data_IF_043903971693
#
_entry.id   IF_043903971693
#
_cell.length_a   1.000
_cell.length_b   1.000
_cell.length_c   1.000
_cell.angle_alpha   90.00
_cell.angle_beta   90.00
_cell.angle_gamma   90.00
#
_symmetry.space_group_name_H-M   'P 1'
#
loop_
_entity.id
_entity.type
_entity.pdbx_description
1 polymer ?
#
# COMPACT_ATOMS: atom_id res chain seq x y z
N UNK A 1 18.10 -7.91 -21.80
CA UNK A 1 16.70 -7.61 -21.66
C UNK A 1 15.59 -7.77 -20.88
N UNK A 2 14.94 -8.05 -19.81
CA UNK A 2 14.11 -8.72 -19.52
C UNK A 2 12.64 -8.41 -19.93
N UNK A 3 12.11 -9.77 -20.20
CA UNK A 3 10.24 -9.39 -20.94
C UNK A 3 9.46 -9.48 -19.75
N UNK A 4 8.60 -8.33 -19.74
CA UNK A 4 7.67 -7.77 -18.48
C UNK A 4 6.44 -8.29 -19.34
N UNK A 5 5.10 -9.22 -18.82
CA UNK A 5 3.66 -9.32 -19.08
C UNK A 5 2.94 -8.50 -18.18
N UNK A 6 2.04 -7.49 -18.74
CA UNK A 6 1.13 -6.60 -17.99
C UNK A 6 0.22 -7.04 -18.17
N UNK A 7 -0.13 -7.53 -16.91
CA UNK A 7 -2.03 -8.16 -16.47
C UNK A 7 -2.44 -6.67 -15.97
N UNK A 8 -3.49 -6.51 -15.95
CA UNK A 8 -4.23 -5.05 -15.41
C UNK A 8 -5.90 -5.33 -15.69
N UNK A 9 -6.42 -4.26 -14.21
CA UNK A 9 -8.21 -4.29 -14.70
C UNK A 9 -8.60 -3.19 -15.89
N UNK A 10 -8.01 -1.95 -15.31
CA UNK A 10 -7.99 -1.21 -16.75
C UNK A 10 -7.03 -0.52 -17.02
N UNK A 11 -6.58 0.03 -18.27
CA UNK A 11 -6.02 1.09 -18.22
C UNK A 11 -6.18 2.36 -19.21
N UNK A 12 -6.37 3.62 -18.55
CA UNK A 12 -6.95 4.85 -18.68
C UNK A 12 -5.70 5.74 -18.14
N UNK A 13 -5.88 6.90 -18.81
CA UNK A 13 -5.23 8.01 -18.34
C UNK A 13 -5.53 8.22 -16.35
N UNK A 14 -4.41 8.46 -15.53
CA UNK A 14 -4.48 8.22 -13.94
C UNK A 14 -5.24 6.99 -13.62
N UNK A 15 -4.95 6.01 -14.35
CA UNK A 15 -5.14 4.82 -14.15
C UNK A 15 -3.71 3.76 -13.31
N UNK A 16 -3.81 3.15 -12.42
CA UNK A 16 -2.20 2.55 -11.46
C UNK A 16 -1.81 1.82 -12.71
N UNK A 17 -2.65 1.29 -13.64
CA UNK A 17 -1.59 0.33 -15.26
C UNK A 17 -1.22 1.45 -16.24
N UNK A 18 -1.57 2.83 -16.35
CA UNK A 18 -0.87 3.94 -16.34
C UNK A 18 0.55 3.94 -16.13
N UNK A 19 0.06 4.00 -14.05
CA UNK A 19 1.56 4.89 -13.77
C UNK A 19 2.35 3.86 -13.81
N UNK A 20 1.99 3.13 -13.56
CA UNK A 20 3.06 1.67 -13.14
C UNK A 20 3.66 1.17 -14.48
N UNK A 21 2.93 0.61 -15.66
CA UNK A 21 2.96 0.33 -17.01
C UNK A 21 4.20 1.32 -17.87
N UNK A 22 3.49 2.63 -18.43
CA UNK A 22 4.29 3.55 -18.92
C UNK A 22 5.43 3.77 -18.41
N UNK A 23 6.30 3.22 -16.88
CA UNK A 23 7.16 3.85 -16.33
C UNK A 23 8.33 2.82 -16.74
N UNK A 24 7.95 1.78 -17.67
CA UNK A 24 8.68 0.44 -18.37
C UNK A 24 8.51 1.26 -19.65
N UNK A 25 7.58 1.55 -20.43
CA UNK A 25 7.60 1.86 -21.57
C UNK A 25 8.49 3.33 -21.81
N UNK A 26 8.41 4.10 -21.28
CA UNK A 26 8.85 5.55 -21.39
C UNK A 26 10.19 6.25 -20.54
N UNK A 27 9.94 5.28 -19.24
CA UNK A 27 10.95 5.71 -17.74
C UNK A 27 10.18 6.34 -17.37
N UNK A 28 11.07 7.04 -16.11
CA UNK A 28 10.56 7.76 -14.95
C UNK A 28 12.18 8.50 -14.91
N UNK A 29 11.53 9.62 -13.94
CA UNK A 29 12.70 10.40 -12.97
C UNK A 29 12.96 9.42 -11.58
N UNK A 30 14.61 9.44 -11.75
CA UNK A 30 15.14 8.84 -10.44
C UNK A 30 16.60 9.61 -10.63
N UNK A 31 17.07 9.88 -8.95
CA UNK A 31 18.51 10.38 -8.62
C UNK A 31 18.53 11.76 -9.63
N UNK A 32 17.70 12.71 -10.19
CA UNK A 32 17.73 13.72 -10.43
C UNK A 32 18.11 13.89 -12.46
N UNK A 33 18.29 11.99 -12.66
CA UNK A 33 18.18 11.97 -14.36
C UNK A 33 16.98 11.05 -14.62
N UNK A 34 17.14 11.22 -16.02
CA UNK A 34 15.98 10.15 -16.69
C UNK A 34 16.14 8.99 -16.86
N UNK A 35 15.14 8.15 -15.73
CA UNK A 35 16.20 6.22 -16.15
C UNK A 35 15.17 5.59 -17.26
N UNK A 36 15.51 4.89 -17.74
CA UNK A 36 15.17 3.73 -18.50
C UNK A 36 15.02 2.72 -17.92
N UNK A 37 14.29 1.46 -17.77
CA UNK A 37 14.56 0.48 -17.08
C UNK A 37 15.47 -0.55 -18.70
N UNK A 38 16.30 -1.28 -17.96
CA UNK A 38 16.86 -2.60 -19.20
C UNK A 38 15.95 -3.38 -18.99
N UNK A 39 14.48 -3.55 -19.27
CA UNK A 39 13.21 -4.18 -19.53
C UNK A 39 12.62 -3.80 -20.32
N UNK A 40 12.01 -4.55 -21.14
CA UNK A 40 10.83 -4.79 -22.40
C UNK A 40 9.85 -5.15 -21.76
N UNK A 41 8.53 -3.99 -21.78
CA UNK A 41 6.76 -4.86 -21.63
C UNK A 41 6.74 -5.58 -22.84
N UNK A 42 6.02 -6.78 -23.35
CA UNK A 42 5.77 -7.79 -24.31
C UNK A 42 4.61 -7.88 -24.43
N UNK A 43 4.02 -7.83 -23.59
CA UNK A 43 2.54 -8.44 -23.88
C UNK A 43 1.82 -7.68 -22.96
N UNK A 44 0.22 -7.74 -23.05
CA UNK A 44 -0.75 -7.24 -21.84
C UNK A 44 -1.82 -7.70 -22.29
N UNK A 45 -2.32 -8.02 -21.01
CA UNK A 45 -3.76 -8.24 -20.89
C UNK A 45 -4.86 -7.19 -19.86
N UNK A 46 -6.02 -6.86 -20.51
CA UNK A 46 -6.42 -5.40 -19.80
C UNK A 46 -7.94 -6.24 -19.54
N UNK A 47 -8.56 -6.42 -18.43
CA UNK A 47 -9.85 -6.88 -17.95
C UNK A 47 -11.28 -6.34 -18.80
N UNK A 48 -10.92 -4.99 -18.49
CA UNK A 48 -12.50 -4.02 -18.53
C UNK A 48 -11.39 -2.66 -19.63
N UNK A 49 -12.07 -2.43 -20.76
CA UNK A 49 -11.90 -1.46 -22.07
C UNK A 49 -12.69 -0.31 -21.86
N UNK A 50 -13.02 0.55 -21.02
CA UNK A 50 -14.01 1.73 -20.59
C UNK A 50 -13.50 2.31 -21.73
N UNK A 51 -14.33 4.03 -21.79
CA UNK A 51 -13.97 4.90 -22.57
C UNK A 51 -12.65 5.48 -22.07
N UNK A 52 -11.83 5.99 -23.31
CA UNK A 52 -10.30 6.36 -22.74
C UNK A 52 -9.57 5.22 -22.71
N UNK A 53 -9.93 3.94 -23.02
CA UNK A 53 -8.94 3.45 -22.87
C UNK A 53 -7.47 3.30 -23.72
N UNK A 54 -6.73 2.87 -23.47
CA UNK A 54 -5.15 3.15 -23.56
C UNK A 54 -4.17 2.24 -24.16
N UNK A 55 -4.82 0.55 -23.91
CA UNK A 55 -5.00 -0.53 -23.88
C UNK A 55 -3.98 -0.77 -25.50
N UNK A 56 -4.75 -1.00 -26.64
CA UNK A 56 -4.14 -0.86 -28.12
C UNK A 56 -3.49 0.22 -28.32
N UNK A 57 -3.60 1.73 -27.82
CA UNK A 57 -2.76 2.99 -28.48
C UNK A 57 -1.53 2.55 -27.93
N UNK A 58 -1.08 1.82 -26.93
CA UNK A 58 0.03 1.34 -26.20
C UNK A 58 0.77 0.13 -27.14
N UNK A 59 0.12 -0.76 -27.40
CA UNK A 59 0.63 -1.79 -27.98
C UNK A 59 1.62 -1.74 -28.97
N UNK A 60 0.13 -0.40 -29.67
CA UNK A 60 0.79 -0.01 -31.66
C UNK A 60 1.79 0.89 -31.42
N UNK A 61 2.35 2.20 -30.31
CA UNK A 61 3.33 2.90 -29.71
C UNK A 61 4.37 1.88 -29.88
N UNK A 62 4.69 1.20 -28.97
CA UNK A 62 5.34 0.38 -28.49
C UNK A 62 6.39 -1.24 -29.22
N UNK A 63 5.24 -2.03 -29.73
CA UNK A 63 5.57 -3.07 -30.67
C UNK A 63 5.23 -4.02 -29.53
N UNK A 64 4.25 -4.55 -28.78
CA UNK A 64 3.51 -5.55 -28.43
C UNK A 64 2.23 -5.51 -28.14
N UNK A 65 1.24 -6.72 -28.20
CA UNK A 65 0.20 -7.19 -28.18
C UNK A 65 -0.81 -7.32 -27.10
N UNK A 66 -1.91 -7.08 -27.26
CA UNK A 66 -2.94 -7.35 -26.22
C UNK A 66 -3.49 -8.33 -26.54
N UNK A 67 -3.55 -9.62 -25.23
CA UNK A 67 -3.91 -10.87 -25.10
C UNK A 67 -5.69 -10.88 -24.38
N UNK A 68 -6.13 -11.73 -24.74
CA UNK A 68 -7.68 -11.81 -24.75
C UNK A 68 -7.37 -12.55 -22.98
N UNK A 69 -6.66 -13.35 -22.91
CA UNK A 69 -6.77 -14.01 -21.90
C UNK A 69 -5.38 -14.08 -21.25
N UNK A 70 -5.10 -13.94 -19.44
CA UNK A 70 -3.66 -13.64 -18.87
C UNK A 70 -2.58 -14.82 -19.60
N UNK A 71 -3.26 -16.01 -19.71
CA UNK A 71 -2.41 -17.35 -20.14
C UNK A 71 -1.87 -17.40 -21.45
N UNK A 72 -2.79 -16.30 -22.50
CA UNK A 72 -1.97 -15.90 -23.55
C UNK A 72 -0.84 -14.66 -23.30
N UNK A 73 -1.09 -13.86 -22.87
CA UNK A 73 -0.35 -12.68 -22.63
C UNK A 73 1.12 -13.44 -21.43
N UNK A 74 0.88 -14.09 -21.12
CA UNK A 74 2.18 -14.91 -20.42
C UNK A 74 3.44 -15.58 -21.07
N UNK A 75 2.19 -16.13 -22.25
CA UNK A 75 2.97 -17.27 -23.44
C UNK A 75 2.79 -15.74 -24.37
N UNK A 76 2.36 -14.89 -24.59
CA UNK A 76 2.95 -14.27 -25.86
C UNK A 76 2.41 -15.31 -27.21
N UNK A 77 1.19 -15.40 -26.72
CA UNK A 77 0.48 -16.05 -27.94
C UNK A 77 0.66 -17.76 -28.28
N UNK A 78 2.14 -18.25 -27.94
CA UNK A 78 3.02 -19.95 -28.20
C UNK A 78 2.18 -20.92 -26.89
N UNK A 79 3.06 -21.67 -26.77
CA UNK A 79 2.69 -22.79 -25.70
C UNK A 79 3.42 -22.74 -24.74
N UNK A 80 4.37 -21.44 -24.41
CA UNK A 80 5.03 -21.81 -22.83
C UNK A 80 5.55 -20.51 -22.18
N UNK A 81 5.28 -20.42 -21.27
CA UNK A 81 5.60 -19.01 -20.40
C UNK A 81 7.03 -18.46 -21.49
N UNK A 82 6.94 -17.29 -21.95
CA UNK A 82 7.42 -16.31 -23.21
C UNK A 82 7.81 -15.46 -21.83
N UNK A 83 7.69 -15.22 -20.57
CA UNK A 83 8.19 -13.73 -20.18
C UNK A 83 8.93 -14.03 -19.21
N UNK A 84 10.07 -12.89 -18.65
CA UNK A 84 10.60 -13.03 -17.54
C UNK A 84 9.78 -12.68 -16.28
N UNK A 85 9.06 -11.64 -16.23
CA UNK A 85 8.20 -11.18 -14.81
C UNK A 85 6.70 -10.83 -15.33
N UNK A 86 6.12 -10.96 -14.09
CA UNK A 86 4.50 -9.96 -14.39
C UNK A 86 4.52 -9.20 -13.21
N UNK A 87 3.46 -8.33 -14.25
CA UNK A 87 3.10 -6.61 -13.42
C UNK A 87 1.55 -7.29 -13.18
N UNK A 88 1.17 -7.17 -12.44
CA UNK A 88 -0.50 -7.39 -11.47
C UNK A 88 -0.95 -6.24 -11.21
N UNK A 89 -1.58 -5.59 -11.89
CA UNK A 89 -1.93 -4.38 -12.08
C UNK A 89 -4.00 -4.28 -11.49
N UNK A 90 -4.49 -4.75 -10.55
CA UNK A 90 -5.29 -4.64 -10.35
C UNK A 90 -5.91 -3.78 -9.32
N UNK A 91 -6.19 -2.43 -10.07
CA UNK A 91 -6.78 -1.11 -9.18
C UNK A 91 -7.74 -0.18 -10.24
N UNK A 92 -9.48 -0.20 -10.07
CA UNK A 92 -9.90 1.09 -10.29
C UNK A 92 -10.68 -0.63 -11.39
N UNK A 93 -11.49 0.13 -11.77
CA UNK A 93 -12.44 -0.70 -12.46
C UNK A 93 -13.94 -0.70 -12.32
N UNK A 94 -14.81 -1.54 -12.61
CA UNK A 94 -16.32 -1.77 -12.26
C UNK A 94 -16.40 -2.79 -11.66
N UNK A 95 -15.87 -3.40 -10.20
CA UNK A 95 -16.36 -4.68 -9.54
C UNK A 95 -17.40 -4.43 -8.82
N UNK A 96 -18.05 -5.15 -8.06
CA UNK A 96 -18.52 -5.58 -7.01
C UNK A 96 -18.10 -5.54 -5.72
N UNK A 97 -18.90 -4.81 -5.30
CA UNK A 97 -18.72 -4.51 -3.56
C UNK A 97 -19.16 -5.56 -2.59
N UNK A 98 -19.00 -5.91 -1.36
CA UNK A 98 -19.32 -6.24 -0.58
C UNK A 98 -19.88 -5.70 0.79
N UNK A 99 -20.63 -6.69 1.53
CA UNK A 99 -21.17 -5.85 2.82
C UNK A 99 -20.19 -5.38 3.95
N UNK A 100 -19.06 -4.90 3.78
CA UNK A 100 -17.67 -4.50 4.31
C UNK A 100 -17.09 -3.38 3.38
N UNK A 101 -18.10 -3.31 2.27
CA UNK A 101 -18.00 -2.23 1.67
C UNK A 101 -16.76 -1.80 0.68
N UNK A 102 -16.08 -3.08 0.70
CA UNK A 102 -14.65 -3.48 -0.01
C UNK A 102 -15.43 -3.88 -1.42
N UNK A 103 -14.39 -3.15 -2.59
CA UNK A 103 -14.37 -3.22 -3.69
C UNK A 103 -13.59 -4.32 -3.91
N UNK A 104 -14.22 -6.10 -4.41
CA UNK A 104 -13.93 -6.81 -4.83
C UNK A 104 -13.04 -7.10 -5.76
N UNK A 105 -11.56 -6.47 -5.61
CA UNK A 105 -11.28 -6.73 -7.17
C UNK A 105 -10.17 -8.09 -7.40
N UNK A 106 -10.32 -8.40 -8.69
CA UNK A 106 -10.04 -9.80 -8.78
C UNK A 106 -8.60 -10.30 -8.38
N UNK A 107 -7.86 -9.40 -7.54
CA UNK A 107 -6.03 -9.86 -7.71
C UNK A 107 -5.95 -11.18 -7.41
N UNK A 108 -6.23 -11.99 -6.26
CA UNK A 108 -6.32 -13.43 -6.45
C UNK A 108 -6.55 -14.51 -7.26
N UNK A 109 -7.64 -14.35 -8.32
CA UNK A 109 -8.49 -14.66 -9.16
C UNK A 109 -7.26 -14.70 -10.42
N UNK A 110 -6.66 -13.54 -10.69
CA UNK A 110 -5.61 -12.73 -11.94
C UNK A 110 -3.93 -13.79 -11.43
N UNK A 111 -3.96 -13.09 -9.89
CA UNK A 111 -2.34 -14.41 -9.91
C UNK A 111 -2.76 -15.47 -9.56
N UNK A 112 -3.83 -16.13 -9.76
CA UNK A 112 -4.36 -17.67 -9.45
C UNK A 112 -4.08 -18.17 -10.63
N UNK A 113 -4.50 -17.65 -12.44
CA UNK A 113 -4.11 -17.60 -13.46
C UNK A 113 -2.51 -17.53 -13.89
N UNK A 114 -2.01 -16.93 -13.54
CA UNK A 114 -0.53 -16.75 -13.41
C UNK A 114 -0.22 -17.75 -12.92
N UNK A 115 -0.21 -18.21 -11.73
CA UNK A 115 0.39 -19.24 -10.64
C UNK A 115 -0.20 -20.83 -11.71
N UNK A 116 -0.79 -21.15 -12.30
CA UNK A 116 -1.49 -22.03 -13.24
C UNK A 116 -0.80 -22.29 -14.30
N UNK A 117 -0.27 -21.51 -15.15
CA UNK A 117 0.74 -21.36 -15.86
C UNK A 117 2.36 -21.66 -15.52
N UNK A 118 2.52 -21.06 -14.49
CA UNK A 118 3.62 -20.90 -14.07
C UNK A 118 4.22 -23.05 -13.33
N UNK A 119 2.96 -23.60 -12.96
CA UNK A 119 2.70 -24.99 -12.81
C UNK A 119 2.54 -26.21 -14.05
N UNK A 120 1.68 -25.07 -14.87
CA UNK A 120 1.72 -25.94 -16.22
C UNK A 120 2.88 -26.20 -17.08
N UNK A 121 3.47 -25.00 -17.29
CA UNK A 121 5.01 -24.77 -18.08
C UNK A 121 6.19 -24.99 -17.14
N UNK A 122 6.11 -25.45 -15.85
CA UNK A 122 7.14 -25.61 -14.91
C UNK A 122 8.11 -24.69 -15.02
N UNK A 123 7.95 -23.51 -15.29
CA UNK A 123 9.18 -22.16 -14.96
C UNK A 123 7.97 -21.06 -14.00
N UNK A 124 8.54 -21.00 -13.53
CA UNK A 124 8.27 -19.25 -12.57
C UNK A 124 8.50 -18.48 -12.33
N UNK A 125 8.17 -16.94 -12.48
CA UNK A 125 8.83 -15.58 -12.92
C UNK A 125 8.31 -15.18 -11.72
N UNK A 126 9.67 -14.17 -11.05
CA UNK A 126 8.90 -12.54 -10.33
C UNK A 126 7.89 -12.03 -10.68
N UNK A 127 6.34 -11.64 -9.73
CA UNK A 127 5.23 -11.30 -10.04
C UNK A 127 5.68 -9.84 -8.83
N UNK A 128 4.73 -8.58 -9.24
CA UNK A 128 5.04 -7.86 -8.56
C UNK A 128 2.96 -7.75 -8.35
N UNK A 129 2.61 -7.23 -7.34
CA UNK A 129 0.83 -7.19 -6.99
C UNK A 129 0.91 -5.58 -6.27
N UNK A 130 -0.22 -4.92 -7.30
CA UNK A 130 -0.80 -4.07 -7.05
C UNK A 130 -1.29 -3.55 -5.68
N UNK A 131 -0.78 -2.84 -4.68
CA UNK A 131 -1.82 -2.71 -3.27
C UNK A 131 -1.48 -3.96 -2.44
N UNK A 132 -2.65 -3.74 -1.47
CA UNK A 132 -3.06 -5.22 -1.00
C UNK A 132 -3.15 -6.65 -1.26
N UNK A 133 -2.83 -7.52 -1.06
CA UNK A 133 -2.95 -9.01 -1.91
C UNK A 133 -4.59 -9.00 -2.22
N UNK A 134 -5.17 -9.55 -1.41
CA UNK A 134 -6.34 -9.15 -1.80
C UNK A 134 -7.73 -8.41 -0.85
N UNK A 135 -9.04 -8.64 -0.92
CA UNK A 135 -9.71 -7.75 -0.15
C UNK A 135 -10.24 -9.33 1.27
N UNK A 136 -9.67 -10.30 1.27
CA UNK A 136 -9.92 -11.18 1.85
C UNK A 136 -8.26 -12.49 2.28
N UNK A 137 -8.59 -12.52 3.35
CA UNK A 137 -6.97 -12.66 4.10
C UNK A 137 -6.47 -13.97 3.81
N UNK A 138 -7.80 -14.82 3.83
CA UNK A 138 -7.00 -16.40 3.06
C UNK A 138 -6.72 -16.61 1.91
N UNK A 139 -7.31 -15.63 0.65
CA UNK A 139 -7.37 -15.16 -0.45
C UNK A 139 -5.81 -14.58 -0.64
N UNK A 140 -5.20 -13.63 0.45
CA UNK A 140 -3.87 -13.21 0.54
C UNK A 140 -2.73 -13.81 0.73
N UNK A 141 -3.23 -15.01 2.01
CA UNK A 141 -2.24 -16.09 2.36
C UNK A 141 -2.08 -16.84 1.21
N UNK A 142 -2.83 -17.21 0.66
CA UNK A 142 -2.84 -18.37 -0.50
C UNK A 142 -1.84 -17.86 -1.51
N UNK A 143 -1.83 -16.35 -1.73
CA UNK A 143 -0.94 -15.67 -3.06
C UNK A 143 0.69 -15.72 -2.23
N UNK A 144 0.65 -15.56 -1.01
CA UNK A 144 2.06 -15.75 -0.43
C UNK A 144 2.53 -17.28 -0.53
N UNK A 145 1.82 -18.08 0.25
CA UNK A 145 2.32 -19.07 0.24
C UNK A 145 2.43 -19.60 -1.06
N UNK A 146 2.10 -19.72 -2.26
CA UNK A 146 1.83 -19.94 -3.52
C UNK A 146 3.13 -19.70 -4.12
N UNK A 147 3.92 -17.93 -4.08
CA UNK A 147 4.91 -17.47 -4.02
C UNK A 147 5.91 -18.70 -3.30
N UNK A 148 6.10 -18.78 -1.92
CA UNK A 148 7.08 -19.48 -1.53
C UNK A 148 6.62 -21.26 -1.91
N UNK A 149 6.06 -21.63 -2.56
CA UNK A 149 5.84 -23.13 -2.62
C UNK A 149 6.65 -22.97 -3.88
N UNK A 150 5.70 -22.28 -5.15
CA UNK A 150 6.84 -22.19 -6.38
C UNK A 150 7.87 -21.58 -6.15
N UNK A 151 8.81 -20.75 -5.23
CA UNK A 151 9.88 -20.20 -5.09
C UNK A 151 10.22 -18.88 -6.09
N UNK A 152 9.31 -18.67 -6.48
CA UNK A 152 9.04 -16.92 -6.82
C UNK A 152 8.95 -15.62 -6.41
N UNK A 153 9.93 -14.73 -6.50
CA UNK A 153 9.86 -13.55 -6.29
C UNK A 153 8.39 -12.87 -6.03
N UNK A 154 7.76 -12.57 -4.83
CA UNK A 154 6.54 -11.78 -4.64
C UNK A 154 6.88 -10.96 -3.74
N UNK A 155 6.40 -9.25 -4.68
CA UNK A 155 6.19 -7.99 -4.08
C UNK A 155 5.17 -7.68 -4.31
N UNK A 156 5.03 -6.85 -3.26
CA UNK A 156 3.15 -6.35 -3.19
C UNK A 156 3.29 -5.07 -2.42
N UNK A 157 2.24 -4.16 -2.32
CA UNK A 157 2.22 -3.00 -1.77
C UNK A 157 1.85 -1.60 -2.47
N UNK A 158 1.60 -0.51 -1.88
CA UNK A 158 1.70 0.83 -2.51
C UNK A 158 2.73 1.60 -2.24
N UNK A 159 2.56 2.83 -2.71
CA UNK A 159 4.03 3.89 -3.10
C UNK A 159 4.05 4.30 -1.70
N UNK A 160 3.08 4.45 -0.55
CA UNK A 160 3.85 4.66 0.49
C UNK A 160 4.97 4.32 1.51
N UNK A 161 5.10 3.05 1.32
CA UNK A 161 6.04 2.73 2.29
C UNK A 161 7.41 3.19 1.48
N UNK A 162 7.52 3.83 0.19
CA UNK A 162 8.56 3.78 -0.48
C UNK A 162 8.50 5.25 -1.20
N UNK A 163 8.21 6.07 -0.91
CA UNK A 163 7.72 7.43 -1.43
C UNK A 163 8.81 8.20 -0.41
N UNK A 164 8.81 9.71 -0.33
CA UNK A 164 9.44 10.30 -0.06
C UNK A 164 9.11 10.48 1.70
N UNK A 165 9.68 10.93 2.60
CA UNK A 165 9.33 11.34 4.59
C UNK A 165 9.78 12.40 4.62
N UNK A 166 8.95 13.01 5.00
CA UNK A 166 9.26 14.45 5.35
C UNK A 166 8.75 15.16 6.97
N UNK A 167 10.01 15.56 7.50
CA UNK A 167 11.19 15.16 7.56
C UNK A 167 11.88 13.96 6.94
N UNK A 168 12.91 13.38 6.62
CA UNK A 168 13.57 12.46 6.19
C UNK A 168 13.97 11.67 7.45
N UNK A 169 12.81 10.56 7.83
CA UNK A 169 13.13 9.85 9.22
C UNK A 169 13.23 8.06 8.76
N UNK A 170 13.94 7.63 9.76
CA UNK A 170 13.92 6.51 9.42
C UNK A 170 14.40 5.85 11.25
N UNK A 171 13.43 5.46 11.44
CA UNK A 171 13.20 4.59 12.65
C UNK A 171 14.60 3.38 13.03
N UNK A 172 15.51 3.93 13.97
CA UNK A 172 16.81 3.01 14.32
C UNK A 172 15.97 0.97 13.96
N UNK A 173 16.70 0.79 13.33
CA UNK A 173 16.46 -0.70 13.20
C UNK A 173 16.96 -1.93 14.71
N UNK A 174 15.80 -2.34 14.58
CA UNK A 174 15.49 -2.70 16.87
C UNK A 174 15.53 -1.87 17.41
N UNK A 175 14.55 -0.72 16.85
CA UNK A 175 14.34 0.31 18.28
C UNK A 175 13.37 -0.30 19.38
N UNK A 176 12.99 0.31 20.12
CA UNK A 176 11.93 -0.20 21.29
C UNK A 176 10.63 1.11 20.90
N UNK A 177 9.70 0.62 20.34
CA UNK A 177 8.58 1.62 20.05
C UNK A 177 7.67 1.38 20.96
N UNK A 178 6.85 2.44 21.76
CA UNK A 178 6.51 2.60 23.07
C UNK A 178 4.74 3.16 22.58
N UNK A 179 4.82 3.52 21.92
CA UNK A 179 3.14 3.83 20.89
C UNK A 179 3.66 4.55 19.47
N UNK A 180 2.55 4.52 18.87
CA UNK A 180 2.48 4.87 17.37
C UNK A 180 1.22 4.95 16.69
N UNK A 181 1.53 6.57 15.91
CA UNK A 181 0.27 6.91 15.29
C UNK A 181 0.45 7.21 13.77
N UNK A 182 -0.90 6.88 13.25
CA UNK A 182 -1.09 7.14 11.83
C UNK A 182 -1.94 8.25 11.48
N UNK A 183 -1.94 9.13 11.03
CA UNK A 183 -3.25 10.19 10.12
C UNK A 183 -3.44 9.60 8.70
N UNK A 184 -4.74 9.38 8.41
CA UNK A 184 -4.80 8.99 6.70
C UNK A 184 -5.89 9.96 6.28
N UNK A 185 -5.73 10.39 5.19
CA UNK A 185 -7.41 10.52 4.19
C UNK A 185 -8.04 9.57 3.51
N UNK A 186 -9.01 10.16 3.53
CA UNK A 186 -9.52 9.14 1.88
C UNK A 186 -11.01 8.23 2.12
N UNK A 187 -11.24 7.23 1.60
CA UNK A 187 -12.28 6.98 1.60
C UNK A 187 -12.27 5.46 2.16
N UNK A 188 -12.45 4.73 2.80
CA UNK A 188 -12.63 3.63 3.28
C UNK A 188 -12.60 2.47 2.38
N UNK A 189 -11.52 1.65 3.07
CA UNK A 189 -10.85 0.63 2.15
C UNK A 189 -9.91 0.78 1.51
N UNK A 190 -9.98 1.22 0.17
CA UNK A 190 -8.61 1.62 -0.51
C UNK A 190 -7.08 2.53 0.62
N UNK A 191 -7.83 3.64 0.73
CA UNK A 191 -7.31 4.38 1.89
C UNK A 191 -6.76 4.37 2.97
N UNK A 192 -7.06 3.40 3.96
CA UNK A 192 -7.52 2.71 4.46
C UNK A 192 -6.09 1.83 4.76
N UNK A 193 -6.21 0.92 3.42
CA UNK A 193 -4.69 0.25 3.45
C UNK A 193 -3.85 1.20 3.45
N UNK A 194 -3.75 1.78 2.43
CA UNK A 194 -2.56 3.26 2.37
C UNK A 194 -1.76 3.60 3.92
N UNK A 195 -3.04 3.78 4.43
CA UNK A 195 -2.61 4.53 6.23
C UNK A 195 -1.49 3.43 6.67
N UNK A 196 -2.48 2.15 7.08
CA UNK A 196 -1.80 1.02 7.18
C UNK A 196 -0.85 0.27 7.17
N UNK A 197 -0.44 -0.15 5.70
CA UNK A 197 0.66 0.10 5.17
C UNK A 197 2.13 1.46 5.83
N UNK A 198 1.33 2.52 4.97
CA UNK A 198 2.94 3.52 5.91
C UNK A 198 2.53 3.58 7.28
N UNK A 199 1.93 3.17 7.77
CA UNK A 199 2.69 2.93 9.70
C UNK A 199 2.99 1.38 9.30
N UNK A 200 2.51 0.63 9.08
CA UNK A 200 3.29 -0.66 9.23
C UNK A 200 4.88 -0.63 8.70
N UNK A 201 5.17 -0.19 7.85
CA UNK A 201 6.39 0.08 7.06
C UNK A 201 7.91 0.95 8.07
N UNK A 202 7.08 1.54 8.93
CA UNK A 202 7.51 2.16 10.11
C UNK A 202 7.55 1.39 11.26
N UNK A 203 7.01 0.68 11.73
CA UNK A 203 6.98 0.26 12.96
C UNK A 203 7.18 -1.44 13.02
N UNK A 204 7.77 -1.99 11.50
CA UNK A 204 8.15 -3.42 11.19
C UNK A 204 9.85 -3.00 11.87
N UNK A 205 10.23 -2.20 12.14
CA UNK A 205 11.63 -2.34 12.30
C UNK A 205 11.76 -2.13 13.83
N UNK A 206 10.87 -1.92 14.60
CA UNK A 206 11.23 -2.40 16.36
C UNK A 206 11.93 -3.68 16.32
N UNK A 207 12.14 -3.75 17.63
CA UNK A 207 12.84 -4.97 18.33
C UNK A 207 12.49 -6.38 18.16
N UNK A 208 13.09 -7.38 17.34
CA UNK A 208 12.39 -8.70 17.17
C UNK A 208 11.31 -8.40 16.05
N UNK A 209 11.07 -7.23 15.10
CA UNK A 209 10.21 -7.45 13.58
C UNK A 209 9.27 -7.43 14.15
N UNK A 210 8.25 -7.85 12.74
CA UNK A 210 7.14 -8.17 13.21
C UNK A 210 6.42 -9.69 13.61
N UNK A 211 5.68 -9.74 14.64
CA UNK A 211 5.32 -10.60 15.58
C UNK A 211 3.58 -11.17 15.17
N UNK A 212 2.65 -10.22 14.74
CA UNK A 212 1.50 -10.41 14.56
C UNK A 212 0.26 -9.80 15.03
N UNK A 213 -0.61 -9.82 14.74
CA UNK A 213 -1.64 -9.03 15.41
C UNK A 213 -2.42 -9.49 16.32
N UNK A 214 -2.72 -9.20 17.72
CA UNK A 214 -3.10 -9.98 18.23
C UNK A 214 -4.36 -9.69 18.38
N UNK A 215 -5.25 -8.25 18.17
CA UNK A 215 -6.68 -8.02 18.13
C UNK A 215 -6.85 -6.47 17.94
N UNK A 216 -7.95 -6.56 17.01
CA UNK A 216 -7.87 -5.27 16.43
C UNK A 216 -9.53 -4.89 16.82
N UNK A 217 -9.79 -2.99 16.88
CA UNK A 217 -10.83 -2.42 17.10
C UNK A 217 -11.47 -1.40 15.97
N UNK A 218 -12.35 -0.96 15.30
CA UNK A 218 -12.76 -0.16 14.40
C UNK A 218 -13.97 0.46 14.97
N UNK A 219 -13.73 2.17 15.28
CA UNK A 219 -15.03 2.47 15.72
C UNK A 219 -15.04 4.20 14.93
N UNK A 220 -16.32 4.60 15.23
CA UNK A 220 -16.61 5.49 13.88
C UNK A 220 -17.42 7.03 14.66
N UNK A 221 -17.11 7.79 14.37
CA UNK A 221 -18.12 9.37 14.69
C UNK A 221 -17.81 9.69 15.87
N UNK A 222 -18.59 9.89 17.08
CA UNK A 222 -17.75 10.41 18.73
C UNK A 222 -17.54 9.82 19.34
N UNK A 223 -17.48 8.30 18.98
CA UNK A 223 -16.86 7.44 19.95
C UNK A 223 -15.29 7.27 19.28
N UNK A 224 -14.74 7.99 18.60
CA UNK A 224 -13.55 8.60 18.32
C UNK A 224 -12.78 9.49 19.51
N UNK A 225 -13.87 10.51 19.10
CA UNK A 225 -13.17 11.69 20.27
C UNK A 225 -13.55 11.31 21.73
N UNK A 226 -14.53 10.51 22.15
CA UNK A 226 -14.72 9.95 23.33
C UNK A 226 -13.45 9.04 23.78
N UNK A 227 -13.20 8.46 22.80
CA UNK A 227 -11.88 7.41 22.94
C UNK A 227 -10.70 8.41 23.16
N UNK A 228 -10.58 9.67 22.79
CA UNK A 228 -9.16 10.43 22.72
C UNK A 228 -8.99 11.00 24.14
N UNK A 229 -10.59 11.46 24.82
CA UNK A 229 -10.67 11.81 25.63
C UNK A 229 -10.34 11.11 26.53
N UNK A 230 -10.46 9.58 26.73
CA UNK A 230 -10.20 8.76 27.85
C UNK A 230 -8.69 7.78 27.53
N UNK A 231 -7.68 9.01 26.58
CA UNK A 231 -6.84 8.03 26.36
C UNK A 231 -6.06 7.60 25.56
N UNK A 232 -7.12 6.38 24.93
CA UNK A 232 -7.20 5.87 23.82
C UNK A 232 -6.11 5.99 23.08
N UNK A 233 -6.10 7.16 22.50
CA UNK A 233 -4.95 7.32 21.56
C UNK A 233 -4.66 8.54 21.98
N UNK A 234 -2.51 8.55 21.63
CA UNK A 234 -1.88 9.92 22.19
C UNK A 234 -2.58 10.92 21.80
N UNK A 235 -3.23 12.16 22.36
CA UNK A 235 -2.85 13.93 21.87
C UNK A 235 -1.71 14.10 20.92
N UNK A 236 -0.36 13.82 22.40
CA UNK A 236 0.56 14.51 21.65
C UNK A 236 1.28 13.74 20.64
N UNK A 237 1.12 12.46 20.01
CA UNK A 237 1.47 11.71 18.97
C UNK A 237 0.54 12.25 17.64
N UNK A 238 -0.62 12.56 17.83
CA UNK A 238 -1.60 13.36 17.26
C UNK A 238 -1.21 14.63 16.46
N UNK A 239 -1.01 15.56 17.59
CA UNK A 239 -0.04 17.01 17.54
C UNK A 239 1.13 16.54 16.45
N UNK A 240 2.13 15.96 17.25
CA UNK A 240 3.09 15.70 16.26
C UNK A 240 3.02 15.50 14.75
N UNK A 241 2.03 14.12 14.63
CA UNK A 241 1.41 13.87 12.91
C UNK A 241 0.96 14.68 12.77
N UNK A 242 0.20 15.76 13.03
CA UNK A 242 -0.19 16.90 12.16
C UNK A 242 0.41 18.03 11.91
N UNK A 243 1.97 18.42 12.66
CA UNK A 243 2.62 19.15 12.60
C UNK A 243 3.21 19.06 11.59
N UNK A 244 3.44 17.38 11.07
CA UNK A 244 4.32 17.51 9.69
C UNK A 244 3.20 17.93 7.93
N UNK A 245 1.90 18.01 8.89
CA UNK A 245 1.14 17.80 7.44
C UNK A 245 1.42 19.27 6.81
N UNK A 246 1.45 19.59 5.19
CA UNK A 246 1.21 20.98 4.45
C UNK A 246 -0.09 21.55 4.33
N UNK A 247 -0.74 20.26 4.03
CA UNK A 247 -2.07 20.67 3.84
C UNK A 247 -2.93 20.50 4.68
N UNK A 248 -3.30 21.47 5.74
CA UNK A 248 -3.75 21.66 7.44
C UNK A 248 -5.15 21.99 6.55
N UNK A 249 -6.10 21.92 6.74
CA UNK A 249 -7.55 22.70 6.65
C UNK A 249 -8.28 23.54 8.10
N UNK A 250 -8.99 24.39 7.61
CA UNK A 250 -9.44 25.35 8.05
C UNK A 250 -8.80 26.67 8.84
N UNK A 251 -8.62 27.42 9.66
CA UNK A 251 -8.09 28.54 9.86
C UNK A 251 -7.04 28.99 8.91
N UNK A 252 -6.05 27.95 8.89
CA UNK A 252 -4.81 27.86 7.79
C UNK A 252 -4.60 28.38 6.59
N UNK A 253 -6.05 27.95 6.27
CA UNK A 253 -6.42 27.89 4.39
C UNK A 253 -7.41 29.19 4.67
N UNK A 254 -8.19 29.67 5.64
CA UNK A 254 -9.13 30.59 5.33
C UNK A 254 -8.23 31.98 5.50
N UNK A 255 -7.60 32.10 6.79
CA UNK A 255 -7.10 33.82 6.43
C UNK A 255 -5.36 33.37 7.06
N UNK A 256 -4.40 32.24 7.00
CA UNK A 256 -3.22 31.92 7.22
C UNK A 256 -2.66 31.83 8.30
N UNK A 257 -3.55 31.47 9.39
CA UNK A 257 -2.59 31.86 10.54
C UNK A 257 -2.71 30.43 10.68
N UNK A 258 -1.47 30.05 11.52
CA UNK A 258 -1.06 28.90 12.32
C UNK A 258 -2.10 27.97 13.24
N UNK A 259 -2.23 26.78 13.32
CA UNK A 259 -3.42 26.19 14.01
C UNK A 259 -3.07 25.09 14.73
N UNK A 260 -3.13 25.38 16.41
CA UNK A 260 -3.12 23.60 16.65
C UNK A 260 -4.72 22.99 17.10
N UNK A 261 -4.79 21.95 15.71
CA UNK A 261 -6.23 21.48 15.73
C UNK A 261 -6.82 20.76 16.55
N UNK A 262 -5.74 20.34 17.81
CA UNK A 262 -6.01 19.25 18.95
C UNK A 262 -6.03 20.35 19.99
N UNK A 263 -5.24 21.02 20.38
CA UNK A 263 -5.13 22.02 21.38
C UNK A 263 -6.63 22.71 21.42
N UNK A 264 -6.65 23.52 19.96
CA UNK A 264 -8.01 24.53 20.09
C UNK A 264 -9.46 23.74 19.72
N UNK A 265 -9.29 22.33 19.91
CA UNK A 265 -10.60 21.35 19.59
C UNK A 265 -11.44 22.00 18.41
N UNK A 266 -10.71 22.26 17.27
CA UNK A 266 -10.70 22.09 16.05
C UNK A 266 -11.19 20.87 15.05
N UNK A 267 -10.57 20.14 15.45
CA UNK A 267 -9.91 18.64 14.94
C UNK A 267 -11.97 18.13 14.68
N UNK A 268 -13.01 18.16 16.09
CA UNK A 268 -14.04 17.65 15.71
C UNK A 268 -15.42 19.01 14.45
N UNK A 269 -15.03 19.69 14.17
CA UNK A 269 -15.70 20.97 13.73
C UNK A 269 -14.87 20.81 12.68
N UNK A 270 -14.31 20.05 12.39
CA UNK A 270 -13.76 19.77 10.67
C UNK A 270 -14.05 18.38 10.28
N UNK A 271 -13.93 17.96 11.14
CA UNK A 271 -13.97 16.09 11.03
C UNK A 271 -15.37 15.48 11.15
N UNK A 272 -15.99 15.47 10.29
CA UNK A 272 -17.77 15.25 10.98
C UNK A 272 -17.89 13.68 11.04
N UNK A 273 -16.56 12.55 10.30
CA UNK A 273 -17.01 11.15 10.29
C UNK A 273 -15.38 10.57 10.68
N UNK A 274 -15.09 10.71 11.61
CA UNK A 274 -13.62 9.99 11.80
C UNK A 274 -13.97 9.23 11.79
N UNK A 275 -13.10 7.71 11.59
CA UNK A 275 -12.61 6.99 12.10
C UNK A 275 -11.32 6.36 13.24
N UNK A 276 -11.53 5.55 13.71
CA UNK A 276 -10.26 5.01 14.21
C UNK A 276 -9.82 3.47 14.63
N UNK A 277 -8.80 3.20 14.34
CA UNK A 277 -8.46 2.02 14.32
C UNK A 277 -7.38 1.33 15.24
N UNK A 278 -8.00 0.60 16.36
CA UNK A 278 -7.08 0.27 17.20
C UNK A 278 -6.39 -0.83 17.51
N UNK A 279 -5.20 -1.29 17.08
CA UNK A 279 -4.29 -2.75 16.74
C UNK A 279 -3.49 -2.64 18.11
N UNK A 280 -3.62 -4.22 18.45
CA UNK A 280 -2.82 -4.53 19.36
C UNK A 280 -1.63 -5.60 18.74
N UNK A 281 -0.35 -5.77 18.86
CA UNK A 281 0.28 -7.00 17.96
C UNK A 281 0.77 -7.04 19.19
N UNK A 282 1.33 -8.96 18.80
CA UNK A 282 1.37 -9.37 19.71
C UNK A 282 2.50 -9.50 20.49
N UNK A 283 3.95 -8.55 19.90
CA UNK A 283 4.55 -8.11 20.83
C UNK A 283 4.37 -6.99 22.10
N UNK A 284 3.12 -6.67 22.22
CA UNK A 284 2.11 -5.65 23.32
C UNK A 284 2.37 -4.10 22.44
N UNK A 285 3.04 -3.62 21.38
CA UNK A 285 2.87 -2.61 21.37
C UNK A 285 1.04 -2.11 20.73
N UNK A 286 1.22 -1.45 21.15
CA UNK A 286 -0.08 -0.68 20.61
C UNK A 286 -0.41 0.13 19.36
N UNK A 287 -0.69 0.81 18.33
CA UNK A 287 -1.03 1.46 17.54
C UNK A 287 -2.09 1.85 17.26
N UNK A 288 -2.22 3.10 16.69
CA UNK A 288 -3.64 3.23 15.88
C UNK A 288 -3.39 4.31 14.72
N UNK A 289 -4.71 4.05 13.86
CA UNK A 289 -4.69 4.92 12.68
C UNK A 289 -5.46 5.72 13.22
N UNK A 290 -5.88 6.85 12.41
CA UNK A 290 -7.01 7.99 12.56
C UNK A 290 -7.47 8.25 11.24
N UNK A 291 -8.22 8.13 10.63
CA UNK A 291 -8.49 8.41 9.48
C UNK A 291 -9.62 9.84 9.40
N UNK A 292 -8.66 11.26 8.99
CA UNK A 292 -9.59 12.84 9.71
C UNK A 292 -9.84 13.58 8.57
N UNK A 293 -10.77 13.27 7.70
CA UNK A 293 -11.35 13.56 6.34
C UNK A 293 -11.33 15.07 6.74
N UNK A 294 -10.96 16.38 6.17
CA UNK A 294 -11.56 17.51 6.87
C UNK A 294 -10.72 18.37 7.26
N UNK A 295 -9.73 17.67 7.89
CA UNK A 295 -8.77 18.42 8.48
C UNK A 295 -7.18 18.48 8.06
N UNK A 296 -7.09 17.28 6.77
CA UNK A 296 -6.17 17.14 6.16
C UNK A 296 -5.54 16.82 4.79
N UNK A 297 -5.30 17.04 4.21
CA UNK A 297 -4.89 16.05 2.84
C UNK A 297 -4.09 15.27 3.17
N UNK A 298 -2.58 15.19 3.66
CA UNK A 298 -1.63 14.21 3.42
C UNK A 298 -1.85 13.14 4.11
N UNK A 299 -0.95 12.09 4.48
CA UNK A 299 -0.16 11.10 5.28
C UNK A 299 0.87 11.49 6.15
N UNK A 300 0.53 11.36 7.24
CA UNK A 300 0.81 11.65 8.77
C UNK A 300 1.72 10.27 9.84
N UNK A 301 2.73 10.47 9.86
CA UNK A 301 3.34 9.31 11.14
C UNK A 301 4.06 10.06 12.28
N UNK A 302 3.34 9.72 13.71
CA UNK A 302 4.50 9.84 14.65
C UNK A 302 4.34 8.47 15.28
N UNK A 303 5.54 8.17 16.24
CA UNK A 303 5.56 7.50 17.25
C UNK A 303 6.68 7.94 18.43
N UNK A 304 6.52 7.08 19.85
CA UNK A 304 7.18 7.49 20.95
C UNK A 304 7.89 6.58 20.93
N UNK A 305 9.72 6.77 21.10
CA UNK A 305 10.46 5.77 20.79
C UNK A 305 12.00 5.90 21.78
N UNK A 306 11.54 5.00 22.26
CA UNK A 306 12.42 4.56 23.72
C UNK A 306 14.00 5.41 23.36
N UNK A 307 14.65 6.51 24.38
CA UNK A 307 15.51 6.51 24.39
C UNK A 307 15.82 7.88 23.19
N UNK A 308 15.07 7.79 22.35
CA UNK A 308 15.20 9.39 21.30
C UNK A 308 13.88 10.28 21.42
N UNK A 309 12.41 9.70 22.00
CA UNK A 309 11.73 10.64 21.68
C UNK A 309 10.67 10.49 20.80
N UNK A 310 9.87 11.64 20.68
CA UNK A 310 8.81 11.89 19.62
C UNK A 310 9.88 11.93 18.25
N UNK A 311 9.10 11.22 17.48
CA UNK A 311 9.35 11.27 15.89
C UNK A 311 8.29 11.03 14.88
N UNK A 312 8.35 11.75 13.99
CA UNK A 312 7.43 11.83 13.35
C UNK A 312 7.15 12.61 11.92
N UNK A 313 7.15 11.82 10.93
CA UNK A 313 7.16 12.27 9.40
C UNK A 313 5.60 12.56 8.86
N UNK A 314 5.69 13.35 7.61
CA UNK A 314 5.03 13.19 6.79
C UNK A 314 5.21 12.52 5.52
N UNK A 315 4.59 11.31 4.72
CA UNK A 315 4.23 10.11 3.49
C UNK A 315 4.00 11.30 2.48
N UNK A 316 5.22 11.81 1.85
CA UNK A 316 5.04 12.82 1.00
C UNK A 316 4.61 12.33 -0.58
N UNK A 317 2.96 12.47 -0.83
CA UNK A 317 2.52 12.08 -2.39
C UNK A 317 2.86 13.43 -3.30
N UNK A 318 3.16 13.38 -4.18
CA UNK A 318 3.68 14.46 -5.19
C UNK A 318 2.47 15.00 -5.91
N UNK A 319 2.09 16.12 -6.16
CA UNK A 319 1.05 16.40 -7.24
C UNK A 319 0.86 15.71 -7.65
N UNK A 320 -0.31 15.45 -8.72
CA UNK A 320 -0.69 14.94 -10.44
C UNK A 320 -0.64 16.62 -10.58
N UNK A 321 -0.07 15.99 -12.40
CA UNK A 321 -0.36 14.90 -12.87
C UNK A 321 1.30 14.04 -13.15
N UNK A 322 2.05 14.43 -12.42
CA UNK A 322 3.64 13.53 -12.61
C UNK A 322 4.15 11.84 -11.78
N UNK A 323 2.86 12.10 -10.49
CA UNK A 323 2.69 10.61 -9.84
C UNK A 323 4.60 10.48 -9.23
N UNK A 324 5.32 11.42 -9.11
CA UNK A 324 6.73 10.90 -8.97
C UNK A 324 6.64 9.76 -7.46
N UNK A 325 5.85 9.52 -6.60
CA UNK A 325 5.50 8.62 -5.55
C UNK A 325 5.76 6.91 -6.34
N UNK A 326 5.17 7.02 -7.31
CA UNK A 326 4.91 5.51 -8.15
C UNK A 326 6.39 5.29 -8.81
N UNK A 327 7.39 6.30 -9.37
CA UNK A 327 8.60 5.92 -9.62
C UNK A 327 9.27 5.37 -8.44
N UNK A 328 8.96 6.06 -7.50
CA UNK A 328 9.41 5.20 -6.41
C UNK A 328 9.37 3.74 -6.20
N UNK A 329 8.33 3.26 -6.47
CA UNK A 329 7.48 1.89 -6.90
C UNK A 329 8.33 1.50 -7.24
N UNK A 330 8.24 2.09 -8.72
CA UNK A 330 8.57 1.20 -10.06
C UNK A 330 10.19 0.94 -9.60
N UNK A 331 10.94 1.65 -9.34
CA UNK A 331 12.07 1.45 -9.03
C UNK A 331 12.49 0.40 -8.62
N UNK A 332 11.65 0.25 -7.49
CA UNK A 332 11.48 -0.78 -6.15
C UNK A 332 11.18 -2.54 -7.09
N UNK A 333 10.34 -2.79 -8.32
CA UNK A 333 9.92 -3.45 -8.79
C UNK A 333 11.21 -3.91 -9.93
N UNK A 334 11.44 -2.45 -10.52
CA UNK A 334 12.65 -3.09 -11.34
C UNK A 334 13.78 -3.68 -10.53
N UNK A 335 14.19 -2.68 -9.28
CA UNK A 335 15.22 -3.82 -8.84
C UNK A 335 14.93 -5.35 -8.34
N UNK A 336 13.20 -5.80 -8.35
CA UNK A 336 13.17 -7.11 -7.74
C UNK A 336 13.11 -8.06 -9.48
N UNK A 337 12.81 -7.24 -10.50
CA UNK A 337 12.70 -7.84 -11.82
C UNK A 337 14.29 -8.46 -12.16
N UNK A 338 14.71 -7.32 -12.14
CA UNK A 338 16.63 -7.20 -12.49
C UNK A 338 17.24 -7.91 -11.52
N UNK A 339 17.05 -8.31 -10.08
CA UNK A 339 17.95 -9.05 -9.39
C UNK A 339 17.66 -10.60 -9.07
N UNK A 340 15.93 -10.46 -9.73
CA UNK A 340 15.54 -11.75 -8.95
C UNK A 340 15.35 -11.77 -7.24
N UNK A 341 15.52 -11.06 -6.21
CA UNK A 341 14.95 -10.56 -4.76
C UNK A 341 14.04 -9.58 -4.71
N UNK A 342 12.81 -9.72 -3.95
CA UNK A 342 12.10 -9.05 -3.25
C UNK A 342 12.68 -7.87 -2.25
N UNK A 343 12.72 -6.57 -2.27
CA UNK A 343 13.34 -5.72 -2.00
C UNK A 343 13.21 -5.65 -0.19
N UNK A 344 11.60 -5.73 0.06
CA UNK A 344 10.81 -5.92 1.63
C UNK A 344 9.91 -7.36 1.38
N UNK A 345 9.83 -7.95 2.27
CA UNK A 345 8.86 -8.90 2.61
C UNK A 345 7.08 -8.68 1.77
N UNK A 346 6.90 -9.59 1.03
CA UNK A 346 5.62 -9.91 1.06
C UNK A 346 4.52 -10.02 2.34
N UNK A 347 4.93 -10.63 3.12
CA UNK A 347 4.81 -11.01 4.89
C UNK A 347 4.10 -9.02 5.34
N UNK A 348 4.43 -8.00 4.98
CA UNK A 348 3.81 -7.00 5.40
C UNK A 348 2.96 -6.49 4.82
N UNK A 349 2.72 -6.64 3.01
CA UNK A 349 0.78 -6.84 2.48
C UNK A 349 0.03 -7.74 2.83
N UNK A 350 0.47 -8.73 3.39
CA UNK A 350 -0.06 -9.76 4.12
C UNK A 350 -0.82 -9.51 5.40
N UNK A 351 0.14 -9.06 6.38
CA UNK A 351 -0.49 -8.15 7.85
C UNK A 351 -1.39 -7.34 7.54
N UNK A 352 -1.30 -6.37 6.69
CA UNK A 352 -1.78 -5.03 6.53
C UNK A 352 -3.04 -5.36 5.79
N UNK A 353 -3.37 -6.40 5.06
CA UNK A 353 -4.51 -6.48 4.34
C UNK A 353 -5.39 -7.82 5.47
N UNK A 354 -5.00 -8.65 6.07
CA UNK A 354 -5.45 -9.37 7.44
C UNK A 354 -5.88 -7.98 8.48
N UNK A 355 -4.84 -7.42 8.72
CA UNK A 355 -5.31 -6.24 9.61
C UNK A 355 -6.58 -5.16 9.13
N UNK A 356 -6.81 -5.01 7.66
CA UNK A 356 -7.71 -4.18 6.88
C UNK A 356 -9.41 -4.71 7.42
N UNK A 357 -9.32 -6.15 6.84
CA UNK A 357 -10.47 -6.88 6.83
C UNK A 357 -11.38 -7.15 8.05
N UNK A 358 -9.44 -7.61 8.81
CA UNK A 358 -10.75 -7.82 10.23
C UNK A 358 -10.91 -6.44 11.30
N UNK A 359 -10.65 -5.07 10.99
CA UNK A 359 -10.84 -3.99 11.35
C UNK A 359 -12.44 -3.57 10.79
N UNK A 360 -12.46 -3.59 9.26
CA UNK A 360 -13.42 -3.92 8.79
C UNK A 360 -14.83 -4.86 8.83
N UNK A 361 -14.43 -5.93 9.40
CA UNK A 361 -15.18 -6.66 10.25
C UNK A 361 -15.48 -6.26 11.72
N UNK A 362 -14.99 -5.71 12.51
CA UNK A 362 -14.93 -5.19 13.42
C UNK A 362 -16.10 -4.50 13.13
N UNK A 363 -16.06 -2.97 12.23
CA UNK A 363 -17.18 -2.08 11.66
C UNK A 363 -18.34 -2.52 11.74
N UNK A 364 -18.00 -3.83 10.95
CA UNK A 364 -20.24 -4.04 10.47
C UNK A 364 -20.32 -4.83 11.76
N UNK A 365 -19.83 -5.21 12.87
CA UNK A 365 -20.09 -5.79 14.04
C UNK A 365 -20.63 -5.01 14.88
N UNK A 366 -20.31 -3.61 14.63
CA UNK A 366 -20.95 -2.60 15.46
C UNK A 366 -19.85 -2.26 16.40
N UNK A 367 -18.22 -2.55 16.22
CA UNK A 367 -16.90 -2.05 16.97
C UNK A 367 -16.53 -2.28 17.54
N UNK A 368 -16.93 -3.68 17.42
CA UNK A 368 -16.77 -5.04 18.39
C UNK A 368 -15.40 -5.11 18.67
N UNK A 369 -14.53 -5.45 19.75
CA UNK A 369 -13.12 -5.72 19.71
C UNK A 369 -12.35 -6.93 19.42
N UNK A 370 -12.14 -7.12 18.55
CA UNK A 370 -11.83 -9.19 17.56
C UNK A 370 -10.50 -9.28 17.97
N UNK A 371 -10.53 -10.48 18.27
CA UNK A 371 -8.81 -11.26 18.35
C UNK A 371 -8.81 -11.51 17.06
N UNK A 372 -7.63 -11.96 16.26
CA UNK A 372 -6.98 -11.46 15.32
C UNK A 372 -6.00 -13.44 14.79
N UNK A 373 -6.13 -14.61 15.67
CA UNK A 373 -5.26 -15.53 15.78
C UNK A 373 -4.64 -16.01 14.20
N UNK A 374 -5.36 -16.29 13.19
CA UNK A 374 -5.32 -15.90 11.78
C UNK A 374 -3.91 -14.82 11.59
N UNK A 375 -3.84 -13.60 12.20
CA UNK A 375 -2.82 -12.67 11.81
C UNK A 375 -1.50 -12.87 12.57
N UNK A 376 -1.02 -13.95 12.78
CA UNK A 376 0.39 -14.42 13.35
C UNK A 376 1.40 -14.65 12.42
N UNK A 377 1.70 -13.76 11.30
CA UNK A 377 2.65 -13.32 10.56
C UNK A 377 3.71 -12.79 11.29
N UNK A 378 4.81 -13.42 10.64
CA UNK A 378 6.08 -13.03 11.33
C UNK A 378 6.93 -12.91 10.32
N UNK A 379 7.67 -11.77 9.95
CA UNK A 379 8.78 -10.93 9.20
C UNK A 379 9.97 -10.20 10.33
N UNK A 380 11.05 -10.02 9.54
CA UNK A 380 11.86 -9.35 9.19
C UNK A 380 12.26 -8.16 8.69
N UNK A 381 11.72 -6.97 8.81
CA UNK A 381 12.09 -5.84 7.65
C UNK A 381 13.49 -5.80 7.66
N UNK A 382 13.61 -5.49 5.94
CA UNK A 382 14.89 -5.22 5.59
C UNK A 382 15.72 -4.16 6.25
N UNK A 383 17.06 -4.40 6.64
CA UNK A 383 17.79 -3.53 7.26
C UNK A 383 18.30 -2.05 6.69
N UNK A 384 18.14 -1.88 5.46
CA UNK A 384 18.40 -0.85 4.86
C UNK A 384 16.78 -0.42 4.46
N UNK A 385 16.16 0.75 4.95
CA UNK A 385 14.95 1.58 4.56
C UNK A 385 14.81 1.90 2.66
N UNK A 386 13.84 1.72 2.49
CA UNK A 386 13.67 1.55 0.66
C UNK A 386 12.65 2.97 0.62
N UNK A 387 12.71 3.97 1.39
CA UNK A 387 11.82 5.26 1.10
C UNK A 387 12.79 5.91 0.24
N UNK A 388 12.25 6.73 -0.53
CA UNK A 388 12.95 7.56 -1.35
C UNK A 388 13.74 8.82 -0.49
N UNK A 389 15.04 9.16 -0.79
CA UNK A 389 15.75 9.86 -0.58
C UNK A 389 15.94 10.87 -1.47
N UNK A 390 16.25 12.22 -1.06
CA UNK A 390 16.82 13.46 -1.93
C UNK A 390 18.16 13.66 -2.04
#
# INVERSE_FOLDING_TARGET
MKRIAVVGSIYRYLSHVQHIADRFLVGYPSGGVWHRPDMKVVSLYIDQKPEGDLSEKRASEFGFKVYPSIAEALRCGGNSLAVDAVLLIVEHGNYPRNEKGQVLYPRHEFFRQCVEVFEKDGRAVPVYNDKHLSWNFEKAKWMVDAAKRLKFPLLAGSSLPVTWRLPDIELPYNCEIEDALMVGVGGSDPMDYHALEAMQCMIERRKGGETGVRSVQMIEGDAVWKAGEEGRWSKDLLRSALSRSDTLEGYTVEDGRTQDLVGNAQLPKLVKNPSAYFIEHNDGLKTTLLMLNGALRDFNFAAQVRGIGLQSCQFLLTPVPNVTYSACLVSKIEEMFATGRAPYPAERTLIVSGMLESCLTSRVQGGQHLETPHLAVRYKAPKQSHHARG
#
